data_IF_269352135339
#
_entry.id   IF_269352135339
#
_cell.length_a   1.000
_cell.length_b   1.000
_cell.length_c   1.000
_cell.angle_alpha   90.00
_cell.angle_beta   90.00
_cell.angle_gamma   90.00
#
_symmetry.space_group_name_H-M   'P 1'
#
loop_
_entity.id
_entity.type
_entity.pdbx_description
1 polymer ?
#
# COMPACT_ATOMS: atom_id res chain seq x y z
N UNK A 1 -16.82 -30.63 6.31
CA UNK A 1 -16.02 -31.50 5.93
C UNK A 1 -15.69 -31.03 4.17
N UNK A 2 -16.38 -30.06 3.63
CA UNK A 2 -16.31 -30.29 2.02
C UNK A 2 -15.08 -29.38 1.98
N UNK A 3 -14.92 -28.31 2.69
CA UNK A 3 -14.25 -26.78 1.98
C UNK A 3 -12.93 -27.09 2.25
N UNK A 4 -11.90 -28.12 3.03
CA UNK A 4 -10.90 -28.52 2.82
C UNK A 4 -10.53 -29.32 1.96
N UNK A 5 -11.30 -30.26 1.29
CA UNK A 5 -10.90 -30.90 -0.10
C UNK A 5 -10.65 -30.16 -1.13
N UNK A 6 -11.41 -29.10 -0.99
CA UNK A 6 -11.75 -28.00 -2.37
C UNK A 6 -10.10 -27.50 -2.19
N UNK A 7 -10.05 -26.83 -1.23
CA UNK A 7 -8.51 -26.15 -0.67
C UNK A 7 -7.53 -26.91 -1.39
N UNK A 8 -7.21 -28.46 -1.08
CA UNK A 8 -6.38 -29.62 -1.11
C UNK A 8 -6.45 -29.50 -2.98
N UNK A 9 -7.22 -29.85 -3.55
CA UNK A 9 -7.47 -29.31 -5.14
C UNK A 9 -7.12 -28.15 -6.21
N UNK A 10 -6.98 -27.00 -5.16
CA UNK A 10 -6.69 -25.64 -5.88
C UNK A 10 -7.83 -25.24 -6.82
N UNK A 11 -9.36 -25.86 -7.03
CA UNK A 11 -10.73 -25.50 -7.04
C UNK A 11 -10.72 -24.33 -6.93
N UNK A 12 -10.23 -23.56 -5.77
CA UNK A 12 -11.18 -22.07 -4.97
C UNK A 12 -10.14 -21.18 -5.75
N UNK A 13 -10.46 -20.12 -6.84
CA UNK A 13 -10.04 -19.17 -7.16
C UNK A 13 -9.14 -18.31 -6.72
N UNK A 14 -7.85 -18.31 -6.26
CA UNK A 14 -6.99 -17.13 -4.93
C UNK A 14 -7.38 -16.25 -5.64
N UNK A 15 -7.73 -15.87 -4.52
CA UNK A 15 -8.42 -14.24 -4.56
C UNK A 15 -7.08 -13.41 -4.51
N UNK A 16 -7.42 -12.89 -5.65
CA UNK A 16 -6.15 -11.49 -5.89
C UNK A 16 -5.90 -10.27 -5.05
N UNK A 17 -4.05 -10.14 -4.36
CA UNK A 17 -4.14 -9.39 -3.52
C UNK A 17 -4.51 -8.39 -3.61
N UNK A 18 -5.26 -7.69 -2.32
CA UNK A 18 -5.28 -6.13 -2.18
C UNK A 18 -3.85 -5.08 -2.01
N UNK A 19 -4.11 -4.70 -3.00
CA UNK A 19 -1.93 -3.81 -3.26
C UNK A 19 -2.90 -2.37 -2.48
N UNK A 20 -1.53 -2.28 -1.27
CA UNK A 20 -1.73 -1.39 -0.41
C UNK A 20 -0.14 -0.70 -0.64
N UNK A 21 -0.36 0.63 -0.42
CA UNK A 21 0.84 1.43 -0.50
C UNK A 21 0.41 2.67 0.70
N UNK A 22 1.75 2.47 1.39
CA UNK A 22 1.96 3.30 2.72
C UNK A 22 2.68 4.75 2.31
N UNK A 23 2.17 5.82 2.70
CA UNK A 23 2.94 7.04 2.06
C UNK A 23 3.12 8.51 2.98
N UNK A 24 4.12 8.62 3.24
CA UNK A 24 4.12 10.26 3.97
C UNK A 24 5.82 10.52 4.21
N UNK A 25 6.03 11.59 4.62
CA UNK A 25 7.59 11.93 4.95
C UNK A 25 8.40 11.23 5.29
N UNK A 26 9.56 11.22 6.02
CA UNK A 26 11.05 11.02 6.26
C UNK A 26 10.29 10.53 7.81
N UNK A 27 10.57 9.75 8.48
CA UNK A 27 10.68 9.65 10.34
C UNK A 27 9.11 9.55 10.76
N UNK A 28 7.85 9.65 9.99
CA UNK A 28 6.42 9.71 10.68
C UNK A 28 6.02 8.64 10.71
N UNK A 29 6.70 7.59 10.57
CA UNK A 29 6.78 5.86 11.82
C UNK A 29 5.79 5.56 10.76
N UNK A 30 5.69 5.05 9.24
CA UNK A 30 5.21 4.47 8.13
C UNK A 30 5.67 2.71 8.24
N UNK A 31 7.25 2.36 8.39
CA UNK A 31 7.59 1.28 8.40
C UNK A 31 7.11 0.61 10.28
N UNK A 32 7.27 1.63 11.32
CA UNK A 32 6.98 1.05 12.45
C UNK A 32 5.51 1.10 12.66
N UNK A 33 4.65 1.23 12.22
CA UNK A 33 3.02 1.10 11.70
C UNK A 33 3.05 0.14 11.02
N UNK A 34 3.70 -0.21 10.19
CA UNK A 34 3.20 -1.60 9.06
C UNK A 34 3.66 -3.13 9.99
N UNK A 35 5.03 -2.87 10.52
CA UNK A 35 5.54 -4.22 10.99
C UNK A 35 4.97 -4.21 12.26
N UNK A 36 3.98 -3.28 13.29
CA UNK A 36 3.53 -3.29 14.25
C UNK A 36 2.34 -3.89 13.91
N UNK A 37 1.37 -3.89 12.66
CA UNK A 37 0.39 -4.00 12.44
C UNK A 37 0.51 -5.63 11.79
N UNK A 38 1.61 -6.13 11.45
CA UNK A 38 2.42 -7.16 10.66
C UNK A 38 2.42 -8.83 12.18
N UNK A 39 3.60 -7.67 12.53
CA UNK A 39 4.06 -8.39 14.09
C UNK A 39 3.61 -8.55 15.25
N UNK A 40 2.93 -7.64 15.39
CA UNK A 40 1.72 -7.08 16.59
C UNK A 40 3.12 -6.77 18.00
N UNK A 41 4.30 -6.12 17.58
CA UNK A 41 5.46 -5.81 18.28
C UNK A 41 6.18 -4.38 17.60
N UNK A 42 6.17 -3.92 18.73
CA UNK A 42 6.92 -2.60 18.32
C UNK A 42 8.55 -2.91 18.44
N UNK A 43 9.07 -2.63 17.28
CA UNK A 43 10.66 -2.96 16.91
C UNK A 43 10.93 -1.77 16.71
N UNK A 44 12.50 -0.64 17.33
CA UNK A 44 13.06 0.31 16.87
C UNK A 44 13.69 0.54 15.70
N UNK A 45 14.73 -0.60 15.26
CA UNK A 45 15.47 0.11 14.85
C UNK A 45 15.01 -0.66 13.09
N UNK A 46 14.91 0.28 12.16
CA UNK A 46 14.32 0.63 10.45
C UNK A 46 15.45 0.97 10.17
N UNK A 47 15.82 0.93 9.04
CA UNK A 47 16.42 1.78 7.98
C UNK A 47 15.18 2.45 7.18
N UNK A 48 15.51 3.79 7.22
CA UNK A 48 14.60 4.81 6.85
C UNK A 48 14.55 5.00 5.28
N UNK A 49 15.79 4.51 4.73
CA UNK A 49 16.00 4.77 3.02
C UNK A 49 15.26 3.24 2.19
N UNK A 50 14.44 2.00 3.16
CA UNK A 50 14.81 1.00 2.80
C UNK A 50 12.82 0.70 2.11
N UNK A 51 12.90 0.87 0.87
CA UNK A 51 11.62 0.76 0.02
C UNK A 51 11.44 -1.15 0.85
N UNK A 52 10.33 -1.42 0.69
CA UNK A 52 9.69 -2.84 1.14
C UNK A 52 8.60 -3.52 0.75
N UNK A 53 8.71 -4.65 0.12
CA UNK A 53 7.35 -5.36 -0.15
C UNK A 53 6.90 -6.25 0.91
N UNK A 54 5.57 -5.89 1.87
CA UNK A 54 5.29 -6.71 2.21
C UNK A 54 4.16 -7.66 2.22
N UNK A 55 3.99 -9.38 2.37
CA UNK A 55 2.42 -10.13 1.97
C UNK A 55 2.14 -10.13 3.19
N UNK A 56 0.81 -10.12 4.00
CA UNK A 56 0.13 -10.18 4.83
C UNK A 56 -1.29 -11.40 4.73
N UNK A 57 -1.25 -11.78 5.09
CA UNK A 57 -2.75 -13.06 5.33
C UNK A 57 -4.03 -12.89 6.44
N UNK A 58 -4.63 -12.50 6.52
CA UNK A 58 -5.70 -12.82 7.42
C UNK A 58 -6.89 -13.26 6.96
N UNK A 59 -7.31 -14.07 8.30
CA UNK A 59 -9.13 -14.42 7.99
C UNK A 59 -9.87 -13.52 8.66
N UNK A 60 -10.68 -13.16 7.57
CA UNK A 60 -12.00 -12.17 7.86
C UNK A 60 -13.28 -12.63 6.94
N UNK A 61 -14.40 -12.61 8.56
CA UNK A 61 -15.54 -13.00 8.07
C UNK A 61 -15.74 -14.61 7.47
N UNK A 62 -14.17 -15.52 7.76
CA UNK A 62 -14.36 -16.83 6.96
C UNK A 62 -13.99 -16.90 5.72
N UNK A 63 -13.22 -15.85 5.44
CA UNK A 63 -12.47 -15.92 3.88
C UNK A 63 -10.80 -15.33 4.45
N UNK A 64 -10.11 -15.92 3.15
CA UNK A 64 -8.86 -15.36 3.78
C UNK A 64 -8.50 -14.19 2.67
N UNK A 65 -7.96 -13.25 3.10
CA UNK A 65 -7.82 -12.15 2.67
C UNK A 65 -6.29 -11.84 2.90
N UNK A 66 -5.91 -11.70 1.31
CA UNK A 66 -4.45 -11.49 1.05
C UNK A 66 -4.08 -9.82 1.18
N UNK A 67 -2.98 -9.27 1.47
CA UNK A 67 -2.77 -8.27 1.21
C UNK A 67 -1.04 -8.34 0.88
N UNK A 68 -0.64 -7.10 -0.51
CA UNK A 68 0.51 -6.81 -0.95
C UNK A 68 0.72 -5.29 -0.39
N UNK A 69 1.58 -4.85 0.75
CA UNK A 69 1.50 -3.67 1.07
C UNK A 69 3.10 -2.84 0.75
N UNK A 70 3.18 -2.29 0.28
CA UNK A 70 4.45 -1.16 -0.07
C UNK A 70 4.65 -0.50 0.64
N UNK A 71 5.77 -0.58 1.55
CA UNK A 71 6.28 0.40 2.62
C UNK A 71 7.23 1.26 1.58
N UNK A 72 7.27 2.70 1.32
CA UNK A 72 7.90 3.38 0.58
C UNK A 72 8.73 3.96 1.40
N UNK A 73 9.99 4.32 1.16
CA UNK A 73 11.10 4.89 2.03
C UNK A 73 10.69 6.30 1.48
N UNK A 74 11.31 7.31 2.94
CA UNK A 74 10.27 8.46 3.50
C UNK A 74 10.35 9.39 1.84
N UNK A 75 11.40 9.42 1.26
CA UNK A 75 12.47 10.16 0.34
C UNK A 75 11.65 9.76 -0.82
N UNK A 76 10.55 10.35 -1.60
CA UNK A 76 9.54 10.27 -2.25
C UNK A 76 9.75 11.33 -3.29
N UNK A 77 11.36 11.73 -4.04
CA UNK A 77 11.45 12.66 -5.00
C UNK A 77 9.88 12.35 -6.03
N UNK A 78 9.41 13.47 -6.43
CA UNK A 78 8.32 13.50 -6.81
C UNK A 78 7.80 13.40 -8.43
N UNK A 79 9.61 13.00 -8.59
CA UNK A 79 9.80 13.06 -10.23
C UNK A 79 10.09 11.72 -11.09
N UNK A 80 10.46 10.13 -9.70
CA UNK A 80 10.78 9.39 -10.01
C UNK A 80 9.57 8.72 -10.93
N UNK A 81 10.03 7.94 -11.89
CA UNK A 81 9.22 6.91 -12.98
C UNK A 81 8.88 6.06 -11.57
N UNK A 82 8.84 5.34 -10.85
CA UNK A 82 8.60 4.56 -9.52
C UNK A 82 7.27 4.68 -8.96
N UNK A 83 7.91 6.24 -8.52
CA UNK A 83 6.32 6.64 -8.05
C UNK A 83 4.90 6.68 -8.99
N UNK A 84 5.11 6.87 -9.63
CA UNK A 84 3.81 6.96 -10.63
C UNK A 84 3.50 5.17 -11.03
N UNK A 85 4.52 4.34 -11.33
CA UNK A 85 4.22 2.76 -11.50
C UNK A 85 3.43 2.80 -10.01
N UNK A 86 4.19 3.06 -9.03
CA UNK A 86 3.49 2.60 -7.30
C UNK A 86 2.02 2.74 -7.15
N UNK A 87 1.91 4.49 -7.57
CA UNK A 87 0.84 4.81 -7.40
C UNK A 87 -0.56 4.05 -8.51
N UNK A 88 -0.14 3.37 -9.76
CA UNK A 88 -1.06 2.39 -10.67
C UNK A 88 -1.26 1.25 -10.46
N UNK A 89 0.23 0.78 -9.65
CA UNK A 89 -0.49 -0.20 -8.90
C UNK A 89 -1.21 -0.77 -7.45
N UNK A 90 -0.72 0.24 -7.03
CA UNK A 90 -1.59 -0.04 -5.67
C UNK A 90 -3.40 0.53 -5.82
N UNK A 91 -3.97 -0.17 -5.18
CA UNK A 91 -6.07 -0.04 -4.84
C UNK A 91 -5.82 0.78 -3.91
N UNK A 92 -5.67 0.63 -2.83
CA UNK A 92 -5.55 1.34 -1.40
C UNK A 92 -4.11 1.86 -0.97
N UNK A 93 -4.36 3.55 -1.06
CA UNK A 93 -3.13 4.24 -0.29
C UNK A 93 -3.51 4.75 1.29
N UNK A 94 -2.29 4.37 2.47
CA UNK A 94 -2.25 5.06 3.41
C UNK A 94 -1.41 5.91 3.98
N UNK A 95 -2.07 7.35 3.85
CA UNK A 95 -1.24 8.53 4.66
C UNK A 95 -0.71 8.41 5.50
N UNK A 96 0.16 8.98 5.97
CA UNK A 96 0.59 9.01 7.51
C UNK A 96 1.26 10.15 7.76
N UNK A 97 1.03 11.02 8.79
CA UNK A 97 1.68 11.84 9.03
C UNK A 97 2.27 11.63 10.86
N UNK A 98 3.01 12.86 11.06
CA UNK A 98 2.61 12.82 12.57
C UNK A 98 2.44 13.95 12.94
N UNK A 99 1.20 13.90 14.39
CA UNK A 99 0.85 14.74 14.60
C UNK A 99 1.54 15.76 15.64
N UNK A 100 2.52 15.99 15.90
CA UNK A 100 3.66 16.73 16.33
C UNK A 100 4.63 17.64 14.98
N UNK A 101 3.78 17.25 13.79
CA UNK A 101 4.51 17.99 12.79
C UNK A 101 3.79 18.08 11.74
N UNK A 102 3.13 19.10 11.50
CA UNK A 102 2.79 20.04 10.58
C UNK A 102 2.78 19.69 9.47
N UNK A 103 3.98 19.87 8.80
CA UNK A 103 4.68 19.97 7.40
C UNK A 103 4.47 18.28 6.74
N UNK A 104 4.41 17.42 7.83
CA UNK A 104 4.28 15.96 7.23
C UNK A 104 2.25 15.83 7.10
N UNK A 105 1.42 16.55 7.54
CA UNK A 105 0.27 17.07 7.27
C UNK A 105 0.14 17.56 5.90
N UNK A 106 0.53 18.65 6.01
CA UNK A 106 0.49 19.15 5.07
C UNK A 106 1.03 18.81 3.75
N UNK A 107 2.02 17.65 3.66
CA UNK A 107 2.24 17.19 2.62
C UNK A 107 1.56 15.91 2.57
N UNK A 108 0.75 15.35 3.23
CA UNK A 108 -0.03 14.23 2.96
C UNK A 108 -1.49 15.04 1.78
N UNK A 109 -1.89 16.29 2.03
CA UNK A 109 -2.62 16.99 0.91
C UNK A 109 -1.92 16.86 -0.43
N UNK A 110 -0.85 16.88 -0.35
CA UNK A 110 0.08 16.81 -1.61
C UNK A 110 -0.21 15.49 -2.39
N UNK A 111 0.25 14.66 -1.26
CA UNK A 111 0.14 13.54 -1.20
C UNK A 111 -0.94 13.10 -2.38
N UNK A 112 -2.13 13.49 -1.47
CA UNK A 112 -3.77 13.10 -2.11
C UNK A 112 -4.26 13.83 -3.34
N UNK A 113 -3.52 14.76 -3.53
CA UNK A 113 -3.26 15.49 -4.48
C UNK A 113 -2.99 14.54 -5.94
N UNK A 114 -1.77 14.12 -5.76
CA UNK A 114 -0.80 13.68 -6.59
C UNK A 114 -1.50 12.12 -7.30
N UNK A 115 -2.17 11.47 -6.30
CA UNK A 115 -2.95 10.39 -6.10
C UNK A 115 -4.18 10.63 -7.38
N UNK A 116 -4.68 11.70 -6.90
CA UNK A 116 -6.22 12.14 -7.74
C UNK A 116 -5.53 12.19 -9.02
N UNK A 117 -4.55 12.98 -9.55
CA UNK A 117 -4.30 13.28 -10.88
C UNK A 117 -4.10 11.89 -11.69
N UNK A 118 -2.96 11.02 -10.75
CA UNK A 118 -2.79 10.10 -11.34
C UNK A 118 -3.99 8.77 -11.89
N UNK A 119 -4.72 8.75 -10.68
CA UNK A 119 -5.75 8.05 -10.86
C UNK A 119 -6.79 8.35 -11.90
N UNK A 120 -6.74 9.77 -11.64
CA UNK A 120 -7.67 10.53 -13.60
C UNK A 120 -7.23 10.21 -14.46
N UNK A 121 -5.81 11.05 -14.67
CA UNK A 121 -5.02 10.38 -16.07
C UNK A 121 -4.99 8.85 -16.77
N UNK A 122 -5.15 7.80 -15.72
CA UNK A 122 -5.52 6.22 -16.24
C UNK A 122 -7.24 6.43 -16.91
N UNK A 123 -8.11 6.83 -16.31
CA UNK A 123 -9.80 6.51 -16.62
C UNK A 123 -9.62 7.43 -18.21
N UNK A 124 -8.83 8.75 -18.47
CA UNK A 124 -8.70 9.03 -19.74
C UNK A 124 -8.10 8.01 -20.52
N UNK A 125 -6.91 7.58 -20.66
CA UNK A 125 -6.43 6.86 -21.18
C UNK A 125 -7.11 5.28 -21.55
N UNK A 126 -7.56 4.44 -21.40
CA UNK A 126 -8.50 3.59 -20.93
C UNK A 126 -9.68 4.19 -22.32
N UNK A 127 -10.00 5.10 -22.02
CA UNK A 127 -11.40 5.33 -22.51
C UNK A 127 -11.03 5.83 -24.27
N UNK A 128 -10.06 6.32 -24.48
CA UNK A 128 -9.17 6.33 -25.77
C UNK A 128 -9.07 5.54 -26.30
N UNK A 129 -8.57 4.65 -25.80
CA UNK A 129 -8.21 3.12 -26.47
C UNK A 129 -9.16 1.97 -26.92
N UNK A 130 -10.60 2.41 -26.26
CA UNK A 130 -11.71 1.85 -26.62
C UNK A 130 -13.03 1.91 -27.13
N UNK A 131 -12.56 3.27 -28.45
CA UNK A 131 -12.77 3.97 -29.29
C UNK A 131 -12.35 3.86 -30.42
#
# INVERSE_FOLDING_TARGET
MTSTLYNKIGLIPKQKPIKVMIMGQPGVGKTALLVRFVTKKFIGDYDPNLEKMYTYQVSMESEMVNFEILDTAGYVQDKSCNLEMNMRWADVFILVYSITDKCSFDDCSRLKFLINYNKKKRRLSTKVRNM
#
